data_IF_465967683169
#
_entry.id   IF_465967683169
#
_cell.length_a   1.000
_cell.length_b   1.000
_cell.length_c   1.000
_cell.angle_alpha   90.00
_cell.angle_beta   90.00
_cell.angle_gamma   90.00
#
_symmetry.space_group_name_H-M   'P 1'
#
loop_
_entity.id
_entity.type
_entity.pdbx_description
1 polymer ?
#
# COMPACT_ATOMS: atom_id res chain seq x y z
N UNK A 1 21.30 11.16 -33.01
CA UNK A 1 20.55 10.69 -32.60
C UNK A 1 20.76 10.69 -31.21
N UNK A 2 19.99 10.59 -29.96
CA UNK A 2 20.23 10.93 -28.67
C UNK A 2 20.07 9.27 -28.09
N UNK A 3 21.22 8.79 -27.37
CA UNK A 3 21.20 7.73 -27.56
C UNK A 3 20.54 7.33 -25.94
N UNK A 4 19.02 6.62 -25.96
CA UNK A 4 18.33 6.06 -24.53
C UNK A 4 19.10 5.88 -24.02
N UNK A 5 19.48 5.95 -22.72
CA UNK A 5 20.03 5.72 -21.81
C UNK A 5 19.46 4.33 -20.98
N UNK A 6 19.65 3.28 -20.91
CA UNK A 6 19.09 1.92 -20.65
C UNK A 6 18.41 2.35 -19.27
N UNK A 7 17.15 1.84 -19.12
CA UNK A 7 16.20 2.10 -18.14
C UNK A 7 16.26 0.81 -17.00
N UNK A 8 17.53 1.91 -15.88
CA UNK A 8 16.85 0.66 -14.79
C UNK A 8 15.66 0.25 -14.19
N UNK A 9 15.33 -0.48 -13.33
CA UNK A 9 13.62 -0.70 -12.97
C UNK A 9 13.76 0.77 -12.36
N UNK A 10 12.57 1.70 -12.36
CA UNK A 10 11.87 2.59 -11.44
C UNK A 10 11.17 2.79 -10.37
N UNK A 11 11.78 2.68 -9.53
CA UNK A 11 11.02 2.36 -7.92
C UNK A 11 9.93 3.73 -8.34
N UNK A 12 8.52 3.12 -7.84
CA UNK A 12 7.43 3.76 -7.88
C UNK A 12 6.63 3.86 -6.74
N UNK A 13 6.84 4.98 -6.31
CA UNK A 13 5.91 5.29 -4.83
C UNK A 13 5.34 6.13 -4.98
N UNK A 14 3.71 5.41 -4.38
CA UNK A 14 2.66 5.59 -4.41
C UNK A 14 2.00 6.27 -2.89
N UNK A 15 1.37 7.63 -2.83
CA UNK A 15 1.35 7.92 -1.45
C UNK A 15 0.05 8.95 -1.71
N UNK A 16 -1.11 8.66 -0.73
CA UNK A 16 -2.16 9.02 -0.62
C UNK A 16 -2.68 9.37 0.35
N UNK A 17 -2.23 8.78 1.49
CA UNK A 17 -2.63 9.22 2.70
C UNK A 17 -1.71 10.01 3.44
N UNK A 18 -2.14 10.77 4.83
CA UNK A 18 -1.41 11.96 5.26
C UNK A 18 0.12 11.84 5.16
N UNK A 19 1.19 12.29 5.11
CA UNK A 19 2.66 11.55 5.70
C UNK A 19 3.14 12.36 6.67
N UNK A 20 3.43 11.77 7.82
CA UNK A 20 3.66 12.26 8.70
C UNK A 20 5.54 12.65 8.44
N UNK A 21 6.00 13.75 9.22
CA UNK A 21 7.45 14.05 9.44
C UNK A 21 8.12 12.82 9.28
N UNK A 22 7.77 11.70 10.52
CA UNK A 22 8.89 10.52 10.76
C UNK A 22 8.41 10.06 9.90
N UNK A 23 7.31 9.39 8.68
CA UNK A 23 7.15 8.94 7.59
C UNK A 23 7.88 9.07 6.62
N UNK A 24 7.92 10.44 6.63
CA UNK A 24 9.05 11.31 5.51
C UNK A 24 10.63 10.90 5.43
N UNK A 25 10.87 10.73 6.72
CA UNK A 25 12.34 10.67 7.36
C UNK A 25 12.69 9.41 7.13
N UNK A 26 11.89 8.51 7.57
CA UNK A 26 12.14 6.67 7.02
C UNK A 26 12.07 6.75 5.31
N UNK A 27 11.24 7.35 4.75
CA UNK A 27 11.45 7.10 3.04
C UNK A 27 12.73 7.82 2.83
N UNK A 28 13.19 8.70 3.23
CA UNK A 28 14.28 9.43 2.78
C UNK A 28 15.76 8.51 3.07
N UNK A 29 15.40 7.55 4.38
CA UNK A 29 16.47 7.00 4.85
C UNK A 29 16.55 5.53 4.07
N UNK A 30 15.57 4.91 3.56
CA UNK A 30 15.53 3.53 2.79
C UNK A 30 15.52 3.93 0.60
N UNK A 31 15.17 4.58 0.53
CA UNK A 31 15.26 4.71 -0.71
C UNK A 31 16.18 5.30 -1.29
N UNK A 32 16.71 6.50 -1.02
CA UNK A 32 17.70 7.30 -1.87
C UNK A 32 18.98 6.43 -2.01
N UNK A 33 19.20 5.56 -0.90
CA UNK A 33 20.64 4.80 -0.19
C UNK A 33 20.75 3.63 -1.27
N UNK A 34 20.14 3.84 -2.48
CA UNK A 34 19.78 2.37 -3.52
C UNK A 34 21.03 3.04 -4.34
N UNK A 35 22.18 3.60 -4.31
CA UNK A 35 23.48 4.08 -4.98
C UNK A 35 24.53 3.27 -5.30
N UNK A 36 23.77 1.73 -6.16
CA UNK A 36 24.93 0.65 -6.40
C UNK A 36 25.27 1.59 -7.85
N UNK A 37 26.93 1.28 -7.65
CA UNK A 37 28.13 1.39 -8.51
C UNK A 37 28.14 1.14 -10.15
N UNK A 38 26.46 0.95 -10.66
CA UNK A 38 26.62 1.16 -12.00
C UNK A 38 26.22 2.45 -12.32
N UNK A 39 26.64 3.13 -13.05
CA UNK A 39 26.78 4.64 -14.03
C UNK A 39 25.31 4.83 -14.62
N UNK A 40 24.62 4.63 -14.03
CA UNK A 40 23.51 4.83 -14.57
C UNK A 40 22.37 5.35 -12.99
N UNK A 41 21.82 6.41 -12.59
CA UNK A 41 21.09 6.22 -12.15
C UNK A 41 19.70 5.84 -11.77
N UNK A 42 19.28 5.06 -10.45
CA UNK A 42 17.99 4.93 -10.29
C UNK A 42 17.05 5.61 -10.18
N UNK A 43 15.61 5.51 -11.39
CA UNK A 43 14.60 6.65 -10.64
C UNK A 43 13.50 5.99 -10.12
N UNK A 44 13.55 7.25 -8.49
CA UNK A 44 12.58 7.08 -7.69
C UNK A 44 11.57 8.11 -8.16
N UNK A 45 10.44 7.61 -7.90
CA UNK A 45 9.59 8.48 -8.57
C UNK A 45 8.02 8.57 -7.57
N UNK A 46 8.43 9.54 -6.78
CA UNK A 46 6.93 9.68 -5.38
C UNK A 46 6.04 10.14 -6.69
N UNK A 47 4.14 9.71 -5.84
CA UNK A 47 3.24 9.92 -6.64
C UNK A 47 2.49 10.17 -5.51
N UNK A 48 2.13 11.74 -5.31
CA UNK A 48 1.32 11.82 -4.45
C UNK A 48 -0.08 12.64 -4.95
N UNK A 49 -0.94 12.13 -4.26
CA UNK A 49 -2.57 12.55 -4.51
C UNK A 49 -3.47 12.70 -2.99
N UNK A 50 -4.50 13.12 -3.09
CA UNK A 50 -5.23 13.23 -1.81
C UNK A 50 -4.23 13.77 -0.66
N UNK A 51 -4.50 13.81 0.17
CA UNK A 51 -4.27 14.18 2.03
C UNK A 51 -2.94 14.20 2.01
N UNK A 52 -1.87 13.22 1.07
CA UNK A 52 -0.65 13.35 0.87
C UNK A 52 0.03 14.37 -0.15
N UNK A 53 -0.49 15.17 -0.66
CA UNK A 53 0.00 16.61 -1.26
C UNK A 53 0.30 18.04 -0.23
N UNK A 54 -0.65 17.66 1.17
CA UNK A 54 -0.33 18.40 2.35
C UNK A 54 1.17 18.99 2.76
N UNK A 55 1.94 17.59 2.08
CA UNK A 55 2.96 17.17 3.28
C UNK A 55 3.96 18.06 1.96
N UNK A 56 3.61 18.77 0.85
CA UNK A 56 4.71 19.28 -0.09
C UNK A 56 4.76 21.34 0.54
N UNK A 57 3.74 21.29 1.15
CA UNK A 57 3.13 22.49 1.75
C UNK A 57 3.48 22.59 3.18
N UNK A 58 3.15 21.57 3.74
CA UNK A 58 3.75 21.69 5.52
C UNK A 58 5.28 21.88 6.04
N UNK A 59 5.18 22.85 7.19
CA UNK A 59 6.50 23.36 7.37
C UNK A 59 7.77 22.42 7.78
N UNK A 60 6.90 21.45 8.37
CA UNK A 60 7.59 19.85 8.94
C UNK A 60 7.79 19.37 7.79
N UNK A 61 7.15 18.98 6.53
CA UNK A 61 7.63 18.13 5.74
C UNK A 61 8.66 18.73 4.81
N UNK A 62 8.42 19.95 4.20
CA UNK A 62 8.87 20.76 3.17
C UNK A 62 10.24 20.36 2.82
N UNK A 63 11.27 20.62 4.38
CA UNK A 63 12.66 20.49 4.37
C UNK A 63 13.00 19.25 3.96
N UNK A 64 12.44 18.20 4.36
CA UNK A 64 12.87 16.98 4.05
C UNK A 64 12.60 16.66 2.73
N UNK A 65 11.55 16.98 2.09
CA UNK A 65 11.04 17.31 0.57
C UNK A 65 12.28 17.83 -0.37
N UNK A 66 12.43 18.92 0.24
CA UNK A 66 13.93 19.52 -0.40
C UNK A 66 14.93 19.00 -0.17
N UNK A 67 15.33 17.95 0.86
CA UNK A 67 16.58 17.24 0.68
C UNK A 67 16.42 16.31 -0.55
N UNK A 68 15.15 15.38 -0.10
CA UNK A 68 14.48 14.28 -1.67
C UNK A 68 14.85 14.47 -2.58
N UNK A 69 14.33 15.96 -3.34
CA UNK A 69 14.08 16.41 -4.51
C UNK A 69 16.22 16.61 -5.01
N UNK A 70 16.92 17.03 -3.88
CA UNK A 70 18.66 16.87 -4.35
C UNK A 70 19.06 15.79 -5.17
N UNK A 71 18.66 14.70 -4.34
CA UNK A 71 19.43 13.85 -4.68
C UNK A 71 18.61 13.32 -6.25
N UNK A 72 20.39 12.52 -6.90
CA UNK A 72 19.66 12.46 -8.39
C UNK A 72 19.00 11.05 -8.45
N UNK A 73 17.69 11.09 -9.71
CA UNK A 73 17.05 10.43 -9.76
C UNK A 73 15.87 10.23 -8.56
N UNK A 74 15.76 11.10 -8.34
CA UNK A 74 14.30 11.47 -7.30
C UNK A 74 13.20 12.15 -8.01
N UNK A 75 12.34 12.23 -8.57
CA UNK A 75 11.05 13.03 -8.98
C UNK A 75 10.09 12.83 -8.30
N UNK A 76 9.20 13.70 -8.00
CA UNK A 76 8.15 13.98 -7.20
C UNK A 76 7.12 14.90 -8.59
N UNK A 77 5.66 13.20 -8.79
CA UNK A 77 4.78 13.70 -9.69
C UNK A 77 3.72 13.91 -8.24
N UNK A 78 2.75 15.08 -8.70
CA UNK A 78 2.00 15.85 -7.99
C UNK A 78 0.28 15.99 -8.67
N UNK A 79 -0.65 14.99 -8.30
CA UNK A 79 -1.52 14.51 -8.71
C UNK A 79 -2.66 15.92 -9.51
N UNK A 80 -2.39 16.41 -10.40
CA UNK A 80 -3.03 18.24 -10.76
C UNK A 80 -4.25 17.94 -10.27
N UNK A 81 -5.66 17.41 -10.44
CA UNK A 81 -6.87 17.54 -10.10
C UNK A 81 -6.91 17.98 -8.53
N UNK A 82 -6.37 16.73 -8.08
CA UNK A 82 -5.97 17.23 -6.53
C UNK A 82 -5.67 18.48 -5.97
N UNK A 83 -4.53 18.99 -6.74
CA UNK A 83 -3.83 20.27 -6.37
C UNK A 83 -4.95 21.39 -6.45
N UNK A 84 -5.65 21.32 -7.68
CA UNK A 84 -6.40 22.16 -8.00
C UNK A 84 -7.90 22.08 -7.10
N UNK A 85 -8.13 20.56 -6.64
CA UNK A 85 -9.51 21.02 -5.53
C UNK A 85 -9.30 21.65 -3.94
N UNK A 86 -7.66 20.75 -3.60
CA UNK A 86 -7.59 21.00 -2.41
C UNK A 86 -6.52 23.03 -2.39
N UNK A 87 -6.79 23.58 -3.25
CA UNK A 87 -5.95 24.65 -3.39
C UNK A 87 -4.61 24.83 -3.24
N UNK A 88 -4.09 23.87 -3.46
CA UNK A 88 -2.80 23.89 -2.98
C UNK A 88 -1.92 24.20 -3.81
N UNK A 89 -2.05 24.93 -5.61
CA UNK A 89 -1.27 24.67 -6.97
C UNK A 89 -0.30 25.97 -6.15
N UNK A 90 -0.82 27.10 -6.15
CA UNK A 90 0.09 28.09 -5.83
C UNK A 90 1.23 27.73 -4.73
N UNK A 91 1.54 26.86 -3.65
CA UNK A 91 1.84 26.59 -2.46
C UNK A 91 3.47 25.89 -3.14
N UNK A 92 2.52 24.71 -4.19
CA UNK A 92 3.66 23.76 -4.60
C UNK A 92 4.21 24.58 -5.67
N UNK A 93 3.92 25.61 -6.73
CA UNK A 93 4.52 25.91 -7.75
C UNK A 93 5.46 26.79 -6.70
N UNK A 94 5.44 27.75 -5.65
CA UNK A 94 6.45 27.75 -4.75
C UNK A 94 7.54 27.57 -4.40
N UNK A 95 7.08 26.34 -3.99
CA UNK A 95 7.88 25.21 -3.40
C UNK A 95 8.86 24.24 -3.92
N UNK A 96 8.46 24.76 -5.61
CA UNK A 96 9.52 24.08 -6.60
C UNK A 96 9.36 22.54 -6.19
N UNK A 97 8.79 21.94 -5.62
CA UNK A 97 8.88 20.90 -5.12
C UNK A 97 8.29 19.77 -5.83
N UNK A 98 7.64 19.34 -6.85
CA UNK A 98 6.81 18.67 -7.42
C UNK A 98 6.44 19.01 -8.94
N UNK A 99 6.71 17.81 -9.87
CA UNK A 99 5.87 18.39 -11.25
C UNK A 99 4.56 18.25 -10.95
N UNK A 100 3.58 18.42 -11.73
CA UNK A 100 2.36 18.75 -12.01
C UNK A 100 2.28 17.40 -13.11
N UNK A 101 1.62 16.33 -12.87
CA UNK A 101 1.47 15.30 -13.77
C UNK A 101 0.34 14.57 -13.10
N UNK A 102 0.05 13.47 -13.79
CA UNK A 102 -1.58 12.53 -13.75
C UNK A 102 -0.41 11.03 -13.26
N UNK A 103 -1.51 10.69 -12.40
CA UNK A 103 -0.89 9.35 -11.91
C UNK A 103 -0.95 8.34 -12.80
N UNK A 104 -1.75 8.16 -14.20
CA UNK A 104 -1.44 7.22 -15.37
C UNK A 104 -0.21 6.48 -16.05
N UNK A 105 0.95 7.83 -15.65
CA UNK A 105 2.28 7.25 -15.50
C UNK A 105 3.11 6.05 -14.56
N UNK A 106 2.33 6.08 -13.34
CA UNK A 106 2.76 5.08 -12.72
C UNK A 106 1.99 3.37 -13.30
N UNK A 107 1.58 3.68 -14.58
CA UNK A 107 1.17 2.38 -15.45
C UNK A 107 2.22 2.24 -16.31
N UNK A 108 3.48 3.01 -16.36
CA UNK A 108 4.61 2.83 -17.47
C UNK A 108 5.65 2.23 -16.63
N UNK A 109 6.26 1.02 -17.65
CA UNK A 109 7.31 0.24 -17.17
C UNK A 109 8.78 0.81 -17.33
N UNK A 110 10.10 -0.30 -17.44
CA UNK A 110 11.22 0.35 -17.60
C UNK A 110 11.22 0.24 -19.10
N UNK A 111 10.46 0.01 -19.95
CA UNK A 111 10.83 -0.20 -21.13
C UNK A 111 9.95 1.14 -22.18
N UNK A 112 9.16 1.62 -21.48
CA UNK A 112 8.22 3.07 -21.62
C UNK A 112 6.86 2.48 -22.40
N UNK A 113 6.40 0.85 -21.60
CA UNK A 113 5.56 0.55 -22.50
C UNK A 113 4.74 0.40 -20.99
N UNK A 114 2.83 0.54 -21.52
CA UNK A 114 2.39 -0.30 -20.45
C UNK A 114 3.20 -1.35 -19.58
N UNK A 115 2.46 -1.57 -17.93
CA UNK A 115 2.00 -2.46 -17.56
C UNK A 115 1.58 -3.47 -18.10
N UNK A 116 1.27 -4.86 -18.09
CA UNK A 116 1.06 -5.95 -18.30
C UNK A 116 -0.74 -6.40 -17.46
N UNK A 117 -0.57 -5.98 -16.48
CA UNK A 117 -1.48 -6.02 -15.48
C UNK A 117 -1.36 -5.74 -14.19
N UNK A 118 -2.70 -5.05 -13.68
CA UNK A 118 -2.71 -4.37 -12.09
C UNK A 118 -3.51 -5.08 -11.09
N UNK A 119 -2.57 -5.26 -10.09
CA UNK A 119 -3.38 -5.30 -8.69
C UNK A 119 -4.00 -4.27 -7.85
N UNK A 120 -4.71 -4.53 -7.11
CA UNK A 120 -5.17 -3.20 -6.49
C UNK A 120 -5.57 -3.81 -4.88
N UNK A 121 -5.20 -3.21 -3.77
CA UNK A 121 -5.16 -3.29 -2.69
C UNK A 121 -6.07 -2.86 -2.23
N UNK A 122 -7.57 -2.78 -1.35
CA UNK A 122 -8.50 -1.96 -0.79
C UNK A 122 -8.90 -2.25 0.22
N UNK A 123 -8.35 -0.74 1.17
CA UNK A 123 -8.89 -1.43 2.79
C UNK A 123 -9.75 -0.13 3.28
N UNK A 124 -10.16 0.39 2.81
CA UNK A 124 -10.87 1.60 3.41
C UNK A 124 -12.60 1.61 3.04
N UNK A 125 -13.02 2.21 3.72
CA UNK A 125 -14.46 2.19 3.44
C UNK A 125 -14.97 3.63 2.54
N UNK A 126 -15.91 3.87 1.55
CA UNK A 126 -16.01 4.66 0.86
C UNK A 126 -16.21 5.56 1.94
N UNK A 127 -15.93 7.13 0.79
CA UNK A 127 -16.45 8.62 1.84
C UNK A 127 -16.10 9.05 2.73
N UNK A 128 -15.60 8.22 3.46
CA UNK A 128 -14.32 8.62 4.78
C UNK A 128 -13.37 9.60 4.24
N UNK A 129 -12.36 8.71 2.93
CA UNK A 129 -11.76 9.06 2.21
C UNK A 129 -11.62 9.35 0.89
N UNK A 130 -10.37 10.78 0.83
CA UNK A 130 -10.49 10.63 -0.76
C UNK A 130 -9.88 9.81 -1.39
N UNK A 131 -8.79 9.13 -0.45
CA UNK A 131 -8.25 7.80 -1.82
C UNK A 131 -9.48 7.01 -2.30
N UNK A 132 -10.12 6.72 -1.61
CA UNK A 132 -11.24 5.82 -2.97
C UNK A 132 -11.84 6.29 -4.31
N UNK A 133 -12.34 8.05 -4.03
CA UNK A 133 -12.33 8.29 -5.19
C UNK A 133 -10.75 8.32 -6.50
N UNK A 134 -9.30 8.36 -5.77
CA UNK A 134 -8.17 8.21 -6.46
C UNK A 134 -7.90 6.72 -6.64
N UNK A 135 -8.55 5.67 -6.02
CA UNK A 135 -8.61 4.34 -6.55
C UNK A 135 -9.44 4.59 -7.46
N UNK A 136 -11.00 4.32 -7.64
CA UNK A 136 -11.99 4.34 -8.92
C UNK A 136 -11.14 4.92 -9.95
N UNK A 137 -10.61 6.30 -10.12
CA UNK A 137 -10.14 6.96 -10.70
C UNK A 137 -8.54 6.00 -11.59
N UNK A 138 -7.65 5.92 -10.52
CA UNK A 138 -6.82 4.10 -11.10
C UNK A 138 -7.32 2.87 -11.81
N UNK A 139 -8.50 2.88 -11.07
CA UNK A 139 -9.22 1.88 -12.24
C UNK A 139 -8.97 2.26 -13.32
N UNK A 140 -9.98 3.09 -13.28
CA UNK A 140 -10.60 4.04 -14.75
C UNK A 140 -9.23 3.99 -16.07
N UNK A 141 -8.61 4.51 -15.76
CA UNK A 141 -6.77 4.82 -15.79
C UNK A 141 -6.39 3.56 -16.49
N UNK A 142 -6.07 2.36 -15.55
CA UNK A 142 -5.75 0.86 -16.00
C UNK A 142 -6.35 0.43 -16.55
N UNK A 143 -7.88 0.45 -16.93
CA UNK A 143 -8.97 -0.21 -17.97
C UNK A 143 -8.56 0.79 -19.41
N UNK A 144 -8.18 2.21 -19.71
CA UNK A 144 -8.29 3.34 -20.37
C UNK A 144 -6.80 2.63 -21.29
N UNK A 145 -5.97 2.18 -20.48
CA UNK A 145 -5.00 1.85 -21.10
C UNK A 145 -4.29 0.63 -21.41
N UNK A 146 -5.70 -0.06 -21.32
CA UNK A 146 -5.71 -1.60 -21.97
C UNK A 146 -5.00 -3.04 -20.85
N UNK A 147 -5.14 -1.96 -19.59
CA UNK A 147 -4.40 -2.77 -18.57
C UNK A 147 -5.54 -4.19 -17.89
N UNK A 148 -5.43 -5.24 -17.64
CA UNK A 148 -6.14 -6.11 -16.91
C UNK A 148 -6.02 -5.77 -15.21
N UNK A 149 -7.35 -5.69 -14.61
CA UNK A 149 -6.95 -5.29 -12.80
C UNK A 149 -7.95 -6.83 -12.50
N UNK A 150 -6.70 -6.62 -11.47
CA UNK A 150 -7.87 -7.29 -9.95
C UNK A 150 -7.89 -6.50 -8.65
N UNK A 151 -9.16 -6.34 -8.52
CA UNK A 151 -9.14 -5.39 -7.07
C UNK A 151 -9.32 -6.45 -5.66
N UNK A 152 -8.60 -6.77 -4.81
CA UNK A 152 -8.68 -7.30 -3.29
C UNK A 152 -9.67 -6.46 -2.36
N UNK A 153 -10.74 -6.35 -1.89
CA UNK A 153 -11.15 -5.49 -1.01
C UNK A 153 -10.96 -5.89 0.27
N UNK A 154 -10.43 -5.47 0.99
CA UNK A 154 -10.03 -5.77 2.95
C UNK A 154 -10.30 -5.05 3.65
N UNK A 155 -10.79 -5.62 5.22
CA UNK A 155 -10.89 -4.69 6.07
C UNK A 155 -12.45 -3.82 5.76
N UNK A 156 -12.55 -2.60 5.68
CA UNK A 156 -13.51 -1.17 5.48
C UNK A 156 -13.90 -1.79 4.14
N UNK A 157 -12.93 -2.00 2.94
CA UNK A 157 -13.16 -1.72 1.57
C UNK A 157 -14.53 -2.91 1.43
N UNK A 158 -14.66 -3.46 2.05
CA UNK A 158 -16.52 -4.72 1.56
C UNK A 158 -17.19 -3.62 1.55
N UNK A 159 -17.22 -2.54 2.58
CA UNK A 159 -18.18 -1.19 1.79
C UNK A 159 -18.23 -0.75 0.65
N UNK A 160 -17.42 -1.01 -0.42
CA UNK A 160 -17.28 0.04 -1.30
C UNK A 160 -18.18 -0.67 -2.68
N UNK A 161 -18.31 -2.37 -1.84
CA UNK A 161 -19.81 -3.18 -2.33
C UNK A 161 -21.10 -3.33 -2.20
N UNK A 162 -21.95 -2.13 -1.30
CA UNK A 162 -23.21 -1.82 -0.91
C UNK A 162 -23.64 -1.34 -2.42
N UNK A 163 -24.38 -2.00 -2.39
CA UNK A 163 -25.67 -0.96 -3.32
C UNK A 163 -26.40 -0.18 -2.96
N UNK A 164 -27.39 0.43 -3.99
CA UNK A 164 -27.81 1.20 -3.71
C UNK A 164 -27.25 2.38 -2.73
N UNK A 165 -26.12 3.32 -3.15
CA UNK A 165 -25.42 4.30 -2.62
C UNK A 165 -26.26 5.38 -2.99
N UNK A 166 -26.44 6.28 -1.86
CA UNK A 166 -27.01 7.36 -2.29
C UNK A 166 -25.76 8.62 -1.61
N UNK A 167 -25.42 9.32 -2.95
CA UNK A 167 -24.10 10.53 -2.50
C UNK A 167 -25.22 11.93 -3.41
N UNK A 168 -24.71 12.86 -2.34
CA UNK A 168 -25.17 14.15 -2.50
C UNK A 168 -23.91 14.92 -3.49
N UNK A 169 -22.65 14.96 -2.15
CA UNK A 169 -21.56 15.66 -2.08
C UNK A 169 -20.54 14.98 -2.69
N UNK A 170 -20.42 13.51 -2.97
CA UNK A 170 -19.36 12.60 -3.20
C UNK A 170 -19.80 11.70 -4.66
N UNK A 171 -18.48 11.55 -5.63
CA UNK A 171 -18.85 10.44 -6.68
C UNK A 171 -19.53 9.15 -6.02
N UNK A 172 -20.25 8.62 -6.49
CA UNK A 172 -21.10 7.20 -6.55
C UNK A 172 -20.60 6.23 -6.52
N UNK A 173 -19.45 5.12 -5.54
CA UNK A 173 -18.98 4.67 -6.08
C UNK A 173 -19.51 3.24 -5.96
N UNK A 174 -20.24 2.87 -6.24
CA UNK A 174 -21.15 1.49 -6.81
C UNK A 174 -21.26 2.27 -8.60
N UNK A 175 -21.74 2.94 -8.58
CA UNK A 175 -21.95 3.86 -10.27
C UNK A 175 -20.05 3.86 -10.73
N UNK A 176 -19.15 4.11 -9.58
CA UNK A 176 -18.14 4.38 -10.65
C UNK A 176 -17.46 2.99 -10.88
N UNK A 177 -17.69 1.81 -9.70
CA UNK A 177 -17.18 0.69 -9.97
C UNK A 177 -18.23 -0.02 -11.52
N UNK A 178 -19.84 0.55 -11.57
CA UNK A 178 -20.28 -0.10 -12.54
C UNK A 178 -19.79 0.75 -13.96
N UNK A 179 -19.17 1.54 -14.08
CA UNK A 179 -18.70 2.30 -14.87
C UNK A 179 -17.49 1.71 -15.42
N UNK A 180 -16.08 1.26 -14.45
CA UNK A 180 -15.20 0.73 -14.74
C UNK A 180 -15.26 -0.50 -15.22
N UNK A 181 -16.13 -1.41 -14.67
CA UNK A 181 -16.63 -3.08 -15.25
C UNK A 181 -16.97 -2.80 -16.69
N UNK A 182 -17.85 -2.10 -16.68
CA UNK A 182 -18.66 -1.99 -18.12
C UNK A 182 -17.57 -1.39 -19.25
N UNK A 183 -16.70 -0.37 -18.84
CA UNK A 183 -15.78 -0.01 -19.89
C UNK A 183 -14.44 -1.06 -19.89
N UNK A 184 -14.58 -2.51 -18.89
CA UNK A 184 -13.54 -3.24 -18.95
C UNK A 184 -14.15 -4.62 -20.04
N UNK A 185 -16.00 -4.63 -19.92
CA UNK A 185 -16.40 -5.31 -20.77
C UNK A 185 -16.24 -5.24 -21.86
N UNK A 186 -16.76 -3.87 -22.76
CA UNK A 186 -16.72 -3.28 -23.96
C UNK A 186 -15.08 -3.46 -24.76
N UNK A 187 -14.09 -3.73 -23.54
CA UNK A 187 -13.02 -3.52 -24.06
C UNK A 187 -12.57 -5.16 -24.32
N UNK A 188 -12.90 -5.60 -23.91
CA UNK A 188 -12.70 -7.40 -23.74
C UNK A 188 -11.83 -7.60 -22.51
N UNK A 189 -11.19 -7.28 -21.74
CA UNK A 189 -10.16 -7.17 -20.46
C UNK A 189 -10.88 -7.60 -19.69
N UNK A 190 -10.13 -8.63 -18.47
CA UNK A 190 -10.32 -9.07 -17.32
C UNK A 190 -10.26 -7.92 -16.13
N UNK A 191 -11.32 -7.67 -15.66
CA UNK A 191 -11.55 -7.26 -14.15
C UNK A 191 -12.26 -7.77 -13.19
N UNK A 192 -11.83 -7.95 -12.16
CA UNK A 192 -12.23 -8.90 -11.02
C UNK A 192 -11.67 -8.11 -9.74
N UNK A 193 -13.41 -8.69 -9.31
CA UNK A 193 -13.29 -7.86 -8.05
C UNK A 193 -13.25 -8.97 -6.59
N UNK A 194 -12.68 -9.16 -5.99
CA UNK A 194 -12.80 -9.76 -4.80
C UNK A 194 -13.08 -9.24 -3.61
N UNK A 195 -14.14 -9.99 -2.85
CA UNK A 195 -13.86 -9.38 -1.28
C UNK A 195 -13.46 -10.68 -0.15
N UNK A 196 -12.95 -9.76 0.69
CA UNK A 196 -12.68 -10.79 2.00
C UNK A 196 -13.74 -11.41 2.94
N UNK A 197 -13.50 -12.68 2.41
CA UNK A 197 -14.95 -13.45 3.59
C UNK A 197 -15.06 -12.96 4.66
N UNK A 198 -14.12 -13.06 5.18
CA UNK A 198 -13.96 -12.96 7.00
C UNK A 198 -14.24 -11.25 6.90
N UNK A 199 -13.89 -10.53 6.18
CA UNK A 199 -14.78 -8.97 6.70
C UNK A 199 -16.18 -8.39 5.91
N UNK A 200 -16.41 -9.07 5.00
CA UNK A 200 -17.97 -8.96 4.40
C UNK A 200 -18.88 -10.03 5.45
N UNK A 201 -18.16 -10.97 6.51
CA UNK A 201 -19.22 -11.58 6.90
C UNK A 201 -19.01 -10.53 8.59
N UNK A 202 -18.12 -10.00 8.95
CA UNK A 202 -18.28 -9.16 10.08
C UNK A 202 -18.84 -7.91 10.08
N UNK A 203 -19.15 -7.59 8.78
CA UNK A 203 -20.06 -6.21 8.45
C UNK A 203 -21.61 -6.63 8.03
N UNK A 204 -21.91 -7.73 8.18
CA UNK A 204 -23.04 -8.39 7.91
C UNK A 204 -23.37 -8.62 6.36
N UNK A 205 -22.29 -8.50 5.31
CA UNK A 205 -22.57 -8.49 3.60
C UNK A 205 -22.62 -10.35 3.51
N UNK A 206 -22.33 -11.27 4.86
CA UNK A 206 -23.00 -12.45 4.30
C UNK A 206 -23.34 -13.17 5.41
N UNK A 207 -24.18 -13.87 5.11
CA UNK A 207 -25.53 -14.72 6.16
C UNK A 207 -24.82 -16.19 6.64
N UNK A 208 -24.10 -16.22 7.39
CA UNK A 208 -23.77 -17.66 8.07
C UNK A 208 -25.26 -18.69 7.90
N UNK A 209 -25.47 -19.65 7.03
CA UNK A 209 -26.45 -20.87 7.66
C UNK A 209 -27.68 -20.68 6.74
N UNK A 210 -27.82 -20.46 5.73
CA UNK A 210 -28.90 -20.88 4.70
C UNK A 210 -27.94 -21.98 3.98
N UNK A 211 -28.41 -22.87 3.21
CA UNK A 211 -28.13 -23.58 2.41
C UNK A 211 -27.39 -23.57 1.02
N UNK A 212 -27.48 -22.10 0.72
CA UNK A 212 -26.41 -21.28 0.13
C UNK A 212 -25.64 -20.01 1.02
N UNK A 213 -24.54 -20.39 1.07
CA UNK A 213 -23.77 -19.06 1.69
C UNK A 213 -23.64 -17.87 0.62
N UNK A 214 -25.01 -17.02 0.76
CA UNK A 214 -25.19 -16.34 -0.15
C UNK A 214 -24.92 -14.73 0.43
N UNK A 215 -24.79 -14.00 -0.38
CA UNK A 215 -24.13 -12.55 -0.37
C UNK A 215 -25.73 -11.95 0.28
N UNK A 216 -25.28 -10.94 1.25
CA UNK A 216 -27.09 -9.75 1.29
C UNK A 216 -27.35 -9.42 0.17
N UNK A 217 -28.64 -9.24 -0.02
CA UNK A 217 -29.32 -8.31 -1.08
C UNK A 217 -28.72 -6.90 -1.36
N UNK A 218 -28.06 -6.41 -0.67
CA UNK A 218 -27.40 -5.00 -0.19
C UNK A 218 -26.04 -4.92 -0.65
N UNK A 219 -25.35 -6.51 -1.33
CA UNK A 219 -24.16 -6.34 -1.91
C UNK A 219 -23.85 -6.71 -3.40
N UNK A 220 -23.41 -5.69 -3.91
CA UNK A 220 -22.93 -5.61 -5.49
C UNK A 220 -23.01 -6.81 -6.10
N UNK A 221 -23.82 -7.27 -7.32
CA UNK A 221 -23.25 -8.05 -7.73
C UNK A 221 -21.96 -8.33 -8.88
N UNK A 222 -21.20 -9.23 -8.99
CA UNK A 222 -20.84 -9.78 -9.62
C UNK A 222 -19.21 -9.72 -8.89
N UNK A 223 -18.92 -9.43 -7.66
CA UNK A 223 -17.89 -9.54 -6.94
C UNK A 223 -18.38 -10.80 -6.04
N UNK A 224 -16.84 -11.30 -6.16
CA UNK A 224 -16.76 -12.40 -5.56
C UNK A 224 -16.03 -12.63 -4.50
N UNK A 225 -16.46 -13.64 -3.78
CA UNK A 225 -16.29 -13.58 -1.88
C UNK A 225 -15.52 -14.61 -1.37
N UNK A 226 -14.24 -14.65 -1.14
CA UNK A 226 -13.68 -15.33 -0.83
C UNK A 226 -12.49 -15.23 0.12
N UNK A 227 -11.76 -16.49 1.07
CA UNK A 227 -10.79 -16.33 1.89
C UNK A 227 -9.61 -15.66 1.79
N UNK A 228 -8.94 -15.09 2.37
CA UNK A 228 -7.96 -14.59 2.28
C UNK A 228 -6.75 -14.98 1.63
N UNK A 229 -6.51 -16.19 1.49
CA UNK A 229 -5.56 -17.25 1.12
C UNK A 229 -5.43 -17.28 -0.20
N UNK A 230 -6.42 -17.56 -0.85
CA UNK A 230 -7.46 -17.93 -2.49
C UNK A 230 -7.19 -16.38 -2.86
N UNK A 231 -7.30 -14.84 -2.23
CA UNK A 231 -6.98 -13.50 -3.17
C UNK A 231 -5.81 -13.61 -3.29
N UNK A 232 -4.49 -13.63 -2.47
CA UNK A 232 -3.42 -13.74 -2.81
C UNK A 232 -2.77 -14.13 -4.07
N UNK A 233 -3.07 -15.01 -4.69
CA UNK A 233 -2.34 -15.81 -6.45
C UNK A 233 -3.49 -13.82 -7.23
N UNK A 234 -4.25 -13.04 -6.91
CA UNK A 234 -4.53 -12.14 -7.46
C UNK A 234 -3.46 -11.54 -7.89
N UNK A 235 -2.68 -11.29 -6.70
CA UNK A 235 -1.65 -10.25 -6.62
C UNK A 235 -0.40 -10.71 -7.12
N UNK A 236 0.23 -11.85 -6.91
CA UNK A 236 0.97 -12.59 -7.59
C UNK A 236 1.25 -12.36 -8.76
N UNK A 237 0.48 -12.62 -9.49
CA UNK A 237 0.74 -12.47 -11.23
C UNK A 237 0.40 -11.17 -11.81
N UNK A 238 0.13 -9.98 -10.78
CA UNK A 238 0.35 -8.56 -11.21
C UNK A 238 1.43 -7.99 -11.72
N UNK A 239 1.85 -7.24 -12.60
CA UNK A 239 2.69 -6.48 -13.05
C UNK A 239 3.22 -5.71 -12.09
N UNK A 240 2.03 -4.53 -12.02
CA UNK A 240 2.37 -3.83 -10.30
C UNK A 240 1.05 -3.55 -9.14
N UNK A 241 1.98 -3.88 -7.91
CA UNK A 241 0.71 -3.53 -6.95
C UNK A 241 0.47 -2.81 -6.54
N UNK A 242 -1.25 -1.75 -6.47
CA UNK A 242 -0.98 -0.36 -6.06
C UNK A 242 -2.10 -0.81 -4.28
N UNK A 243 -2.08 0.56 -3.28
CA UNK A 243 -2.45 0.27 -2.47
C UNK A 243 -2.32 2.09 -1.91
N UNK A 244 -2.96 2.54 -1.25
CA UNK A 244 -3.35 3.75 -1.10
C UNK A 244 -1.77 4.48 -0.45
N UNK A 245 -1.02 3.61 0.51
CA UNK A 245 0.66 4.11 0.63
C UNK A 245 0.90 2.69 0.12
N UNK A 246 2.38 2.84 -0.96
CA UNK A 246 2.76 1.66 -1.43
C UNK A 246 4.01 2.47 -2.05
N UNK A 247 5.02 1.10 -1.83
CA UNK A 247 6.38 1.05 -3.12
C UNK A 247 6.46 -0.11 -3.54
N UNK A 248 6.61 0.10 -5.19
CA UNK A 248 6.67 -1.12 -5.93
C UNK A 248 7.80 -0.62 -6.63
N UNK A 249 8.75 -1.88 -6.54
CA UNK A 249 10.48 -1.79 -7.04
C UNK A 249 11.02 -3.16 -7.67
N UNK A 250 10.34 -2.72 -9.58
CA UNK A 250 10.39 -4.40 -10.42
C UNK A 250 12.12 -4.69 -10.16
N UNK A 251 12.03 -6.26 -10.06
CA UNK A 251 12.41 -6.83 -10.03
C UNK A 251 12.36 -8.02 -11.24
N UNK A 252 13.30 -8.90 -11.49
CA UNK A 252 12.84 -10.24 -12.40
C UNK A 252 12.93 -11.74 -11.80
N UNK A 253 12.63 -11.56 -10.46
CA UNK A 253 12.02 -12.76 -10.10
C UNK A 253 11.04 -13.14 -9.03
N UNK A 254 11.36 -13.46 -7.63
CA UNK A 254 10.11 -13.93 -7.31
C UNK A 254 9.38 -12.68 -6.19
N UNK A 255 8.28 -12.45 -6.05
CA UNK A 255 8.11 -11.61 -5.05
C UNK A 255 8.27 -11.64 -3.57
N UNK A 256 8.34 -10.54 -3.01
CA UNK A 256 8.67 -10.49 -1.30
C UNK A 256 8.07 -9.34 -1.06
N UNK A 257 7.06 -9.44 -0.18
CA UNK A 257 6.10 -8.19 0.41
C UNK A 257 7.10 -7.61 1.78
N UNK A 258 6.94 -6.29 2.30
CA UNK A 258 6.73 -5.51 3.13
C UNK A 258 5.53 -5.13 3.60
N UNK A 259 5.32 -5.46 4.89
CA UNK A 259 3.98 -4.71 5.13
C UNK A 259 4.23 -3.55 6.44
N UNK A 260 4.28 -2.20 5.93
CA UNK A 260 4.56 -1.22 6.97
C UNK A 260 3.89 -0.72 7.70
N UNK A 261 3.17 -1.35 9.13
CA UNK A 261 2.26 -0.99 9.90
C UNK A 261 2.34 -0.05 10.43
N UNK A 262 1.60 1.00 10.64
CA UNK A 262 1.47 2.29 10.67
C UNK A 262 0.58 2.72 12.04
N UNK A 263 -0.41 2.14 12.03
CA UNK A 263 -1.99 2.15 12.99
C UNK A 263 -1.19 1.58 14.38
N UNK A 264 -1.97 2.25 15.26
CA UNK A 264 -2.47 1.92 17.07
C UNK A 264 -2.34 -0.06 16.71
N UNK A 265 -1.90 -0.86 17.53
CA UNK A 265 -2.34 -2.34 17.71
C UNK A 265 -3.93 -2.67 18.43
N UNK A 266 -4.36 -2.04 18.75
CA UNK A 266 -5.72 -1.71 20.01
C UNK A 266 -6.43 -1.07 19.46
N UNK A 267 -6.60 0.17 18.62
CA UNK A 267 -7.33 0.86 18.14
C UNK A 267 -8.43 0.46 16.90
N UNK A 268 -7.86 -0.02 16.10
CA UNK A 268 -8.61 -0.77 15.35
C UNK A 268 -7.95 -2.37 14.65
N UNK A 269 -8.73 -2.72 13.32
CA UNK A 269 -8.58 -3.70 13.01
C UNK A 269 -7.38 -3.72 12.24
N UNK A 270 -6.48 -2.42 11.80
CA UNK A 270 -5.70 -2.59 10.47
C UNK A 270 -4.59 -3.06 10.92
N UNK A 271 -4.03 -3.01 12.19
CA UNK A 271 -2.68 -3.90 12.50
C UNK A 271 -3.14 -5.36 12.59
N UNK A 272 -3.95 -5.74 13.29
CA UNK A 272 -4.35 -7.41 13.06
C UNK A 272 -4.80 -7.68 11.90
N UNK A 273 -5.35 -6.91 11.08
CA UNK A 273 -5.05 -7.02 9.40
C UNK A 273 -4.18 -7.39 8.41
N UNK A 274 -3.16 -6.61 8.94
CA UNK A 274 -1.63 -6.55 8.00
C UNK A 274 -1.25 -7.66 8.79
N UNK A 275 -1.04 -8.30 9.80
CA UNK A 275 -0.64 -9.65 9.74
C UNK A 275 -1.41 -10.88 9.64
N UNK A 276 -2.98 -10.20 9.51
CA UNK A 276 -3.52 -11.77 8.48
C UNK A 276 -3.23 -11.93 7.58
N UNK A 277 -2.87 -10.43 6.94
CA UNK A 277 -2.49 -10.51 5.62
C UNK A 277 -0.90 -11.65 5.01
N UNK A 278 0.00 -10.54 6.27
CA UNK A 278 0.90 -11.45 5.98
C UNK A 278 1.23 -13.16 6.43
N UNK A 279 0.38 -13.21 7.44
CA UNK A 279 0.15 -14.95 7.64
C UNK A 279 -0.39 -15.69 6.03
N UNK A 280 -1.12 -15.11 5.50
CA UNK A 280 -1.97 -15.45 4.23
C UNK A 280 -0.94 -15.57 3.07
N UNK A 281 0.01 -14.17 3.00
CA UNK A 281 1.18 -14.32 1.82
C UNK A 281 2.22 -15.49 2.28
N UNK A 282 2.33 -15.86 3.79
CA UNK A 282 3.74 -16.76 4.36
C UNK A 282 3.02 -18.27 4.08
N UNK A 283 1.57 -18.86 3.66
CA UNK A 283 1.05 -19.36 3.68
C UNK A 283 1.02 -19.97 1.99
N UNK A 284 1.58 -18.65 1.31
CA UNK A 284 1.75 -19.49 -0.21
C UNK A 284 3.17 -19.31 -0.48
N UNK A 285 4.16 -19.14 0.54
CA UNK A 285 5.45 -19.06 0.73
C UNK A 285 6.35 -18.45 -0.40
N UNK A 286 5.49 -17.21 0.23
CA UNK A 286 6.10 -15.74 -0.52
C UNK A 286 6.69 -14.74 0.53
N UNK A 287 7.82 -14.45 0.48
CA UNK A 287 8.94 -14.08 1.78
C UNK A 287 7.96 -12.81 1.78
N UNK A 288 8.04 -12.38 3.32
CA UNK A 288 7.07 -11.47 4.01
C UNK A 288 7.85 -10.84 5.04
N UNK A 289 7.61 -9.61 5.12
CA UNK A 289 8.55 -9.04 6.49
C UNK A 289 7.82 -7.78 6.92
N UNK A 290 7.25 -7.93 8.31
CA UNK A 290 6.01 -6.88 9.03
C UNK A 290 6.98 -6.01 9.90
N UNK A 291 6.59 -4.79 9.43
CA UNK A 291 7.51 -4.07 10.10
C UNK A 291 6.61 -2.83 10.84
N UNK A 292 6.86 -2.91 11.90
CA UNK A 292 6.40 -1.74 12.86
C UNK A 292 6.93 -0.19 12.83
N UNK A 293 6.14 0.53 12.63
CA UNK A 293 6.49 2.15 12.74
C UNK A 293 5.40 3.01 12.87
N UNK A 294 5.75 4.18 13.33
CA UNK A 294 4.96 5.34 13.70
C UNK A 294 4.24 4.32 14.83
N UNK A 295 3.04 4.73 15.19
CA UNK A 295 2.37 4.02 15.88
C UNK A 295 2.34 2.99 16.12
N UNK A 296 2.20 1.90 15.04
CA UNK A 296 2.34 0.58 14.65
C UNK A 296 3.34 0.04 16.04
N UNK A 297 4.17 1.04 16.59
CA UNK A 297 5.60 0.60 17.34
C UNK A 297 4.93 0.37 18.68
N UNK A 298 3.71 0.76 19.11
CA UNK A 298 3.52 -0.03 19.92
C UNK A 298 3.06 -1.69 20.16
N UNK A 299 2.80 -2.04 18.97
CA UNK A 299 2.94 -3.25 19.15
C UNK A 299 4.23 -3.79 19.48
N UNK A 300 5.47 -3.87 19.67
CA UNK A 300 6.60 -3.81 20.62
C UNK A 300 5.85 -4.16 21.98
N UNK A 301 5.15 -2.91 22.77
CA UNK A 301 4.95 -3.61 23.95
C UNK A 301 4.11 -4.65 24.09
N UNK A 302 3.97 -5.34 24.93
CA UNK A 302 2.65 -6.55 25.28
C UNK A 302 1.43 -5.70 25.93
N UNK A 303 0.70 -6.37 26.06
CA UNK A 303 -0.69 -5.72 25.98
C UNK A 303 -0.93 -5.22 27.19
N UNK A 304 -1.72 -3.87 27.97
CA UNK A 304 -1.33 -3.89 28.95
C UNK A 304 -2.48 -4.45 29.86
N UNK A 305 -3.39 -4.79 29.03
CA UNK A 305 -4.19 -5.81 29.75
C UNK A 305 -4.79 -7.03 29.57
N UNK A 306 -4.63 -8.25 30.64
CA UNK A 306 -5.01 -9.50 30.52
C UNK A 306 -6.45 -9.64 29.93
N UNK A 307 -7.04 -8.80 29.55
CA UNK A 307 -8.46 -9.09 29.22
C UNK A 307 -7.98 -9.59 27.24
N UNK A 308 -6.88 -8.94 26.75
CA UNK A 308 -6.28 -9.46 25.25
C UNK A 308 -5.88 -10.64 25.64
N UNK A 309 -4.99 -11.10 26.70
CA UNK A 309 -4.27 -12.23 26.65
C UNK A 309 -5.09 -13.74 25.80
N UNK A 310 -4.33 -14.68 25.09
CA UNK A 310 -5.15 -15.37 24.72
C UNK A 310 -6.11 -15.13 24.11
N UNK A 311 -6.95 -14.10 23.15
CA UNK A 311 -7.32 -14.15 22.43
C UNK A 311 -6.69 -13.30 20.84
N UNK A 312 -7.37 -13.13 19.82
CA UNK A 312 -6.57 -12.93 18.71
C UNK A 312 -6.15 -11.46 18.69
N UNK A 313 -6.53 -10.72 19.64
CA UNK A 313 -6.30 -9.36 19.88
C UNK A 313 -5.24 -9.44 20.13
N UNK A 314 -4.37 -10.51 21.09
CA UNK A 314 -3.22 -10.45 21.57
C UNK A 314 -2.06 -10.02 20.32
N UNK A 315 -1.76 -9.17 19.78
CA UNK A 315 -0.84 -9.34 18.54
C UNK A 315 1.00 -10.26 18.92
N UNK A 316 1.17 -9.57 20.05
CA UNK A 316 2.83 -10.61 20.48
C UNK A 316 2.26 -11.95 20.45
N UNK A 317 0.92 -12.81 21.13
CA UNK A 317 0.86 -14.16 21.22
C UNK A 317 1.03 -14.53 19.52
N UNK A 318 -0.12 -13.52 18.61
CA UNK A 318 -0.17 -13.50 17.37
C UNK A 318 1.38 -13.90 16.73
N UNK A 319 2.07 -13.08 16.75
CA UNK A 319 3.72 -12.68 16.12
C UNK A 319 4.06 -14.17 16.48
N UNK A 320 4.07 -14.20 18.42
CA UNK A 320 5.58 -15.68 18.47
C UNK A 320 4.85 -16.99 17.84
N UNK A 321 3.29 -17.15 17.52
CA UNK A 321 2.69 -18.44 17.06
C UNK A 321 3.20 -18.42 15.37
N UNK A 322 3.32 -17.51 14.88
CA UNK A 322 2.97 -17.36 12.89
C UNK A 322 4.50 -16.90 12.48
N UNK A 323 5.68 -16.24 13.29
CA UNK A 323 7.25 -15.93 13.01
C UNK A 323 7.95 -17.37 12.20
N UNK A 324 8.00 -17.39 11.45
CA UNK A 324 9.02 -18.23 10.36
C UNK A 324 10.14 -17.15 9.83
N UNK A 325 11.29 -17.59 10.30
CA UNK A 325 12.45 -17.59 9.97
C UNK A 325 12.96 -17.95 8.04
N UNK A 326 12.64 -16.59 7.80
CA UNK A 326 13.47 -16.14 6.14
C UNK A 326 12.09 -16.40 5.22
N UNK A 327 10.43 -16.39 6.10
CA UNK A 327 9.58 -16.67 5.71
C UNK A 327 8.45 -15.39 5.74
N UNK A 328 8.62 -15.31 7.32
CA UNK A 328 7.69 -14.69 8.19
C UNK A 328 8.64 -13.79 8.79
N UNK A 329 9.09 -12.88 8.81
CA UNK A 329 9.76 -12.03 9.48
C UNK A 329 9.17 -10.93 10.35
N UNK A 330 9.32 -10.30 11.88
CA UNK A 330 8.19 -9.14 12.02
C UNK A 330 9.51 -8.07 12.62
N UNK A 331 9.59 -7.07 12.71
CA UNK A 331 10.16 -6.43 13.46
C UNK A 331 9.91 -4.97 13.63
N UNK A 332 10.58 -3.54 14.10
CA UNK A 332 9.62 -2.92 14.69
C UNK A 332 11.08 -1.63 14.03
N UNK A 333 10.59 -0.48 13.58
CA UNK A 333 11.67 0.50 13.44
C UNK A 333 12.25 1.62 14.73
N UNK A 334 13.39 1.49 15.00
CA UNK A 334 14.38 2.04 16.20
C UNK A 334 13.98 3.51 16.28
N UNK A 335 13.83 4.32 15.17
CA UNK A 335 13.33 5.37 15.19
C UNK A 335 12.35 5.56 15.53
N UNK A 336 11.13 4.98 15.70
CA UNK A 336 9.54 4.45 15.60
C UNK A 336 9.33 4.39 17.32
N UNK A 337 10.10 3.67 17.92
CA UNK A 337 10.32 3.59 19.11
C UNK A 337 11.34 4.63 20.00
N UNK A 338 12.43 5.37 19.37
CA UNK A 338 13.06 6.79 20.13
C UNK A 338 12.02 7.79 20.22
N UNK A 339 11.05 7.90 19.33
CA UNK A 339 10.10 9.13 19.21
C UNK A 339 9.22 8.61 20.25
N UNK A 340 8.46 7.74 20.61
CA UNK A 340 7.65 6.93 21.95
C UNK A 340 7.86 7.15 23.11
N UNK A 341 9.74 6.99 22.88
CA UNK A 341 10.22 6.79 24.37
C UNK A 341 10.19 5.70 24.87
N UNK A 342 9.87 4.48 24.03
CA UNK A 342 9.91 3.16 24.12
C UNK A 342 11.36 2.24 24.45
N UNK A 343 11.71 2.06 25.44
CA UNK A 343 13.15 1.59 25.39
C UNK A 343 12.67 -0.59 24.57
N UNK A 344 13.75 0.18 23.35
CA UNK A 344 13.78 -1.33 23.54
C UNK A 344 14.80 -2.91 24.39
N UNK A 345 13.98 -3.50 24.70
CA UNK A 345 14.36 -4.46 25.37
C UNK A 345 14.69 -5.60 24.61
N UNK A 346 15.73 -6.20 24.83
CA UNK A 346 16.33 -7.65 23.89
C UNK A 346 15.86 -8.90 23.98
N UNK A 347 14.70 -8.76 25.27
CA UNK A 347 14.26 -10.26 25.96
C UNK A 347 13.02 -9.69 25.14
N UNK A 348 12.34 -9.20 24.04
CA UNK A 348 11.34 -9.53 22.91
C UNK A 348 12.26 -10.14 21.68
N UNK A 349 12.33 -11.77 21.87
CA UNK A 349 13.18 -12.71 20.84
C UNK A 349 12.79 -12.42 19.42
N UNK A 350 11.63 -12.22 18.78
CA UNK A 350 10.74 -12.41 18.34
C UNK A 350 10.66 -11.36 17.31
N UNK A 351 10.79 -9.77 17.98
CA UNK A 351 11.29 -8.84 17.32
C UNK A 351 12.20 -8.47 16.65
N UNK A 352 12.96 -8.02 15.52
CA UNK A 352 13.88 -7.47 15.02
C UNK A 352 13.68 -6.33 15.22
N UNK A 353 14.52 -5.28 16.12
CA UNK A 353 14.97 -3.87 16.17
C UNK A 353 15.65 -3.29 14.56
N UNK A 354 14.90 -2.99 13.67
CA UNK A 354 15.50 -2.41 12.36
C UNK A 354 15.87 -1.00 12.99
N UNK A 355 17.24 -0.80 12.27
CA UNK A 355 17.75 0.40 12.38
C UNK A 355 17.62 0.79 10.88
N UNK A 356 17.80 2.28 10.97
CA UNK A 356 17.43 2.79 9.61
C UNK A 356 18.42 2.29 8.55
N UNK A 357 19.51 1.89 8.34
CA UNK A 357 20.57 1.20 7.80
C UNK A 357 20.40 -0.42 7.64
N UNK A 358 19.51 -0.70 8.53
CA UNK A 358 19.18 -2.18 8.28
C UNK A 358 18.43 -2.85 7.14
N UNK A 359 17.04 -1.59 7.07
CA UNK A 359 16.08 -1.31 6.37
C UNK A 359 16.85 -1.16 4.71
N UNK A 360 17.37 -0.27 4.83
CA UNK A 360 18.01 -0.11 3.39
C UNK A 360 19.05 -1.12 3.11
N UNK A 361 19.64 -1.98 4.22
CA UNK A 361 20.40 -3.04 3.49
C UNK A 361 19.46 -4.27 3.19
N UNK A 362 18.29 -4.73 3.87
CA UNK A 362 17.44 -5.44 3.50
C UNK A 362 16.67 -4.89 2.30
N UNK A 363 16.65 -4.13 1.58
CA UNK A 363 15.97 -3.53 0.66
C UNK A 363 17.11 -4.13 -0.63
N UNK A 364 18.52 -3.51 -0.17
CA UNK A 364 19.20 -4.04 -1.39
C UNK A 364 19.53 -5.38 -1.39
N UNK A 365 19.31 -6.14 -0.18
CA UNK A 365 19.75 -7.16 -0.81
C UNK A 365 18.39 -8.50 -1.38
N UNK A 366 17.23 -7.61 -1.23
CA UNK A 366 15.91 -8.82 -1.81
C UNK A 366 16.24 -7.96 -3.48
N UNK A 367 16.29 -6.34 -3.62
CA UNK A 367 17.12 -6.51 -5.03
C UNK A 367 17.88 -7.07 -5.63
N UNK A 368 19.00 -6.75 -5.14
CA UNK A 368 20.06 -7.43 -5.59
C UNK A 368 20.20 -8.98 -6.08
N UNK A 369 18.94 -9.82 -5.13
CA UNK A 369 18.32 -11.20 -5.05
C UNK A 369 17.40 -10.98 -6.45
N UNK A 370 17.66 -10.30 -7.13
CA UNK A 370 15.83 -9.73 -7.92
C UNK A 370 14.97 -10.45 -8.00
N UNK A 371 14.30 -9.55 -6.61
CA UNK A 371 13.13 -9.94 -6.17
C UNK A 371 12.31 -8.77 -6.54
N UNK A 372 10.87 -8.99 -6.91
CA UNK A 372 10.14 -8.30 -6.78
C UNK A 372 9.57 -8.03 -5.84
N UNK A 373 10.10 -6.54 -5.50
CA UNK A 373 9.76 -5.97 -3.84
C UNK A 373 8.67 -5.06 -3.83
N UNK A 374 7.45 -5.57 -2.96
CA UNK A 374 6.25 -4.67 -2.73
C UNK A 374 6.20 -4.20 -1.10
N UNK A 375 6.30 -3.31 -0.82
CA UNK A 375 6.10 -2.36 0.27
C UNK A 375 4.67 -1.52 -0.02
N UNK A 376 4.02 -2.12 1.41
CA UNK A 376 2.47 -1.53 1.76
C UNK A 376 2.49 -1.03 3.12
N UNK A 377 2.58 0.26 3.19
CA UNK A 377 1.96 1.06 4.25
C UNK A 377 0.85 1.33 4.96
N UNK A 378 0.33 -0.01 5.64
CA UNK A 378 -0.81 0.12 6.22
C UNK A 378 -1.23 1.07 7.53
#
# INVERSE_FOLDING_TARGET
MKTQDPLHPSTKVLLSSHISKERLQWLQMVLPSQKVQSDSASLVSFFLCGDALYSLTHPETVPIWKELIKEPGVRIVADYEDLVDMGLIKGVERSGLAQKGSLNTLFINKENAHVSSAGFLHLYSPYMHRHTEKFLALLDDAVSLSIPVSVILYLDAVHLCHSNQVTTEFENIEQGLDKVQQKSLESGLPFIITACQRCSQARGYMHPGTEEDNAAPCFRNGVWISGLSQLIPLFSSAEIVLHADCINIAGNGNEVYILVVTGTPYGTEHAFGAISFAVALSGKNIPTYVIFAEDGAYCYIPAPDSRFCNTVRDIQSVIMATATPGLLEYGVFECSLSERGIIADNEVPEFQVFRPYDIALLMKKLITGGFNVRTLIW
#
